data_IF_539816083611
#
_entry.id   IF_539816083611
#
_cell.length_a   1.000
_cell.length_b   1.000
_cell.length_c   1.000
_cell.angle_alpha   90.00
_cell.angle_beta   90.00
_cell.angle_gamma   90.00
#
_symmetry.space_group_name_H-M   'P 1'
#
loop_
_entity.id
_entity.type
_entity.pdbx_description
1 polymer ?
#
# COMPACT_ATOMS: atom_id res chain seq x y z
N UNK A 1 41.38 -33.98 25.63
CA UNK A 1 40.21 -33.57 25.91
C UNK A 1 39.18 -33.98 25.33
N UNK A 2 38.69 -34.20 26.29
CA UNK A 2 37.35 -34.61 25.75
C UNK A 2 36.04 -33.47 25.02
N UNK A 3 35.78 -33.28 23.88
CA UNK A 3 34.46 -32.39 23.39
C UNK A 3 33.67 -33.26 23.60
N UNK A 4 32.35 -32.39 24.63
CA UNK A 4 31.48 -32.87 24.78
C UNK A 4 30.41 -31.77 23.85
N UNK A 5 29.76 -32.16 22.58
CA UNK A 5 28.89 -31.51 22.23
C UNK A 5 27.74 -31.46 22.96
N UNK A 6 26.85 -30.17 23.10
CA UNK A 6 25.61 -29.71 23.74
C UNK A 6 24.83 -29.72 21.98
N UNK A 7 23.83 -30.77 22.16
CA UNK A 7 22.46 -31.14 21.27
C UNK A 7 21.59 -29.62 21.20
N UNK A 8 21.31 -28.92 20.65
CA UNK A 8 20.82 -27.77 19.83
C UNK A 8 19.47 -28.38 19.88
N UNK A 9 18.11 -28.14 20.67
CA UNK A 9 16.62 -28.34 20.32
C UNK A 9 16.72 -27.05 19.82
N UNK A 10 15.99 -27.33 18.30
CA UNK A 10 14.92 -26.31 18.00
C UNK A 10 13.42 -26.23 18.46
N UNK A 11 13.39 -25.65 19.33
CA UNK A 11 11.90 -24.96 19.09
C UNK A 11 11.54 -24.92 18.29
N UNK A 12 10.67 -25.02 17.47
CA UNK A 12 9.72 -24.79 16.28
C UNK A 12 8.50 -24.32 17.08
N UNK A 13 8.42 -22.66 17.49
CA UNK A 13 7.23 -22.19 17.83
C UNK A 13 7.33 -20.96 17.12
N UNK A 14 5.70 -20.95 16.45
CA UNK A 14 5.27 -19.88 15.64
C UNK A 14 5.54 -19.32 14.43
N UNK A 15 5.44 -19.86 13.09
CA UNK A 15 5.14 -19.12 12.20
C UNK A 15 3.47 -18.20 11.77
N UNK A 16 3.96 -17.11 12.55
CA UNK A 16 3.17 -16.04 12.00
C UNK A 16 4.14 -15.00 11.04
N UNK A 17 4.77 -15.55 9.41
CA UNK A 17 5.09 -14.34 9.39
C UNK A 17 4.38 -13.42 8.84
N UNK A 18 4.34 -12.98 9.73
CA UNK A 18 3.99 -11.17 9.31
C UNK A 18 5.22 -11.06 8.85
N UNK A 19 5.25 -10.79 7.28
CA UNK A 19 6.24 -9.96 6.15
C UNK A 19 6.08 -8.66 6.42
N UNK A 20 7.09 -8.16 7.84
CA UNK A 20 6.86 -7.04 7.27
C UNK A 20 7.82 -6.71 6.11
N UNK A 21 7.21 -6.29 5.57
CA UNK A 21 7.25 -5.47 3.97
C UNK A 21 8.23 -4.17 4.54
N UNK A 22 9.41 -4.57 3.86
CA UNK A 22 9.96 -3.69 4.98
C UNK A 22 9.85 -2.10 4.43
N UNK A 23 9.57 -1.48 5.31
CA UNK A 23 9.23 0.16 5.08
C UNK A 23 10.24 0.60 4.06
N UNK A 24 9.64 1.38 2.82
CA UNK A 24 11.13 2.16 1.83
C UNK A 24 11.00 3.07 2.95
N UNK A 25 11.94 3.52 3.14
CA UNK A 25 12.28 4.93 4.04
C UNK A 25 12.14 5.91 3.23
N UNK A 26 12.42 5.61 1.60
CA UNK A 26 11.89 6.96 0.30
C UNK A 26 10.45 7.32 0.49
N UNK A 27 9.65 5.70 0.49
CA UNK A 27 8.05 6.10 0.17
C UNK A 27 7.40 6.69 1.49
N UNK A 28 8.03 6.31 2.64
CA UNK A 28 7.39 6.56 3.91
C UNK A 28 7.80 8.36 4.36
N UNK A 29 8.74 9.14 3.16
CA UNK A 29 9.14 9.88 3.31
C UNK A 29 9.04 11.12 2.48
N UNK A 30 7.87 10.79 1.39
CA UNK A 30 7.38 11.26 0.45
C UNK A 30 5.36 10.96 0.87
N UNK A 31 4.88 10.19 1.12
CA UNK A 31 4.03 10.10 1.51
C UNK A 31 3.47 10.20 2.46
N UNK A 32 2.50 10.48 2.62
CA UNK A 32 1.49 10.49 4.07
C UNK A 32 -0.24 10.20 3.18
N UNK A 33 -0.89 10.10 4.34
CA UNK A 33 -2.41 9.72 4.28
C UNK A 33 -3.36 10.59 5.77
N UNK A 34 -4.27 10.58 5.06
CA UNK A 34 -5.35 11.11 6.13
C UNK A 34 -5.55 10.04 7.24
N UNK A 35 -5.66 10.55 8.10
CA UNK A 35 -6.55 9.08 9.55
C UNK A 35 -7.59 9.01 9.28
N UNK A 36 -8.59 8.53 8.27
CA UNK A 36 -9.68 8.39 8.14
C UNK A 36 -10.23 7.26 6.97
N UNK A 37 -10.34 6.20 7.12
CA UNK A 37 -10.28 4.89 6.70
C UNK A 37 -11.48 5.33 5.19
N UNK A 38 -10.76 5.26 4.29
CA UNK A 38 -11.90 4.74 2.78
C UNK A 38 -12.44 3.28 2.22
N UNK A 39 -13.46 2.93 2.74
CA UNK A 39 -14.47 1.79 2.33
C UNK A 39 -13.88 1.64 0.68
N UNK A 40 -13.99 0.56 0.92
CA UNK A 40 -13.67 -0.43 -0.92
C UNK A 40 -14.02 -1.83 -1.01
N UNK A 41 -15.23 -1.96 -1.58
CA UNK A 41 -15.75 -3.47 -1.04
C UNK A 41 -15.55 -3.74 -3.09
N UNK A 42 -14.81 -4.52 -3.27
CA UNK A 42 -14.52 -4.99 -5.05
C UNK A 42 -13.90 -6.40 -4.73
N UNK A 43 -14.24 -7.13 -6.14
CA UNK A 43 -13.39 -8.31 -6.48
C UNK A 43 -11.73 -8.48 -6.02
N UNK A 44 -11.46 -6.90 -6.38
CA UNK A 44 -10.24 -7.04 -6.17
C UNK A 44 -9.48 -5.75 -5.23
N UNK A 45 -8.78 -6.21 -4.07
CA UNK A 45 -8.19 -5.22 -3.31
C UNK A 45 -7.65 -3.51 -3.41
N UNK A 46 -7.89 -2.99 -2.38
CA UNK A 46 -7.75 -1.45 -2.69
C UNK A 46 -6.04 -1.03 -3.51
N UNK A 47 -5.27 -1.76 -3.18
CA UNK A 47 -3.82 -1.59 -3.97
C UNK A 47 -3.86 -1.87 -5.10
N UNK A 48 -4.75 -3.14 -5.48
CA UNK A 48 -4.63 -4.02 -6.94
C UNK A 48 -5.27 -2.98 -7.95
N UNK A 49 -6.54 -1.69 -6.81
CA UNK A 49 -6.86 -0.97 -7.99
C UNK A 49 -5.97 -0.08 -7.97
N UNK A 50 -5.36 0.28 -7.32
CA UNK A 50 -4.75 1.96 -7.12
C UNK A 50 -3.44 1.44 -8.49
N UNK A 51 -2.56 0.04 -8.56
CA UNK A 51 -1.92 -0.13 -9.57
C UNK A 51 -2.78 0.09 -10.79
N UNK A 52 -3.74 -0.54 -11.14
CA UNK A 52 -4.52 -0.74 -12.25
C UNK A 52 -4.63 1.04 -12.76
N UNK A 53 -5.28 1.69 -12.06
CA UNK A 53 -5.54 3.49 -12.16
C UNK A 53 -3.99 4.20 -12.64
N UNK A 54 -2.77 3.66 -11.79
CA UNK A 54 -2.35 4.23 -12.24
C UNK A 54 -1.46 4.04 -13.23
N UNK A 55 -1.36 2.62 -13.66
CA UNK A 55 -1.00 1.90 -15.48
C UNK A 55 -2.00 2.20 -16.35
N UNK A 56 -3.21 3.23 -15.89
CA UNK A 56 -3.97 4.31 -16.88
C UNK A 56 -3.82 5.77 -16.93
N UNK A 57 -2.90 5.56 -15.91
CA UNK A 57 -2.28 7.54 -15.98
C UNK A 57 -3.46 8.22 -15.23
N UNK A 58 -3.91 7.57 -14.52
CA UNK A 58 -4.71 7.96 -13.16
C UNK A 58 -6.51 7.86 -13.94
N UNK A 59 -7.41 8.03 -13.30
CA UNK A 59 -8.41 8.50 -13.61
C UNK A 59 -9.07 8.08 -12.24
N UNK A 60 -10.63 7.39 -12.50
CA UNK A 60 -11.46 7.42 -11.61
C UNK A 60 -12.26 5.77 -11.72
N UNK A 61 -12.40 4.71 -10.41
CA UNK A 61 -12.93 3.91 -10.92
C UNK A 61 -14.35 3.54 -9.68
N UNK A 62 -15.13 2.57 -9.63
CA UNK A 62 -16.16 2.50 -8.88
C UNK A 62 -15.91 1.09 -8.27
N UNK A 63 -15.90 0.61 -6.96
CA UNK A 63 -15.61 -0.79 -6.66
C UNK A 63 -17.42 -1.46 -7.19
N UNK A 64 -17.26 -2.32 -7.45
CA UNK A 64 -18.52 -3.79 -7.74
C UNK A 64 -19.14 -3.43 -6.99
N UNK A 65 -19.32 -3.32 -5.36
CA UNK A 65 -20.30 -3.51 -4.85
C UNK A 65 -20.10 -1.99 -4.02
N UNK A 66 -19.02 -1.18 -3.56
CA UNK A 66 -18.71 0.02 -2.61
C UNK A 66 -17.58 1.17 -3.10
N UNK A 67 -17.87 2.35 -2.98
CA UNK A 67 -16.63 2.49 -2.94
C UNK A 67 -16.53 3.26 -4.61
N UNK A 68 -15.58 4.59 -4.39
CA UNK A 68 -15.08 5.39 -5.47
C UNK A 68 -13.82 5.79 -5.11
N UNK A 69 -12.97 4.96 -6.22
CA UNK A 69 -11.46 5.18 -6.00
C UNK A 69 -10.91 6.30 -7.30
N UNK A 70 -10.27 7.37 -7.10
CA UNK A 70 -9.44 8.37 -7.97
C UNK A 70 -8.32 8.60 -7.76
N UNK A 71 -7.44 8.04 -8.56
CA UNK A 71 -6.23 8.82 -8.27
C UNK A 71 -5.58 9.93 -9.48
N UNK A 72 -5.16 10.82 -8.87
CA UNK A 72 -4.67 11.53 -9.75
C UNK A 72 -3.13 12.13 -9.81
N UNK A 73 -2.43 12.68 -11.34
CA UNK A 73 -1.15 12.23 -11.32
C UNK A 73 -1.01 14.09 -11.81
N UNK A 74 0.16 14.47 -11.02
CA UNK A 74 -0.19 16.02 -11.43
C UNK A 74 1.56 16.01 -11.65
N UNK A 75 1.96 16.69 -12.18
CA UNK A 75 3.49 17.40 -12.73
C UNK A 75 3.62 16.68 -13.88
N UNK A 76 4.50 17.12 -14.66
CA UNK A 76 5.31 17.31 -16.07
C UNK A 76 6.07 15.86 -16.49
N UNK A 77 6.34 14.93 -15.29
CA UNK A 77 7.17 13.64 -15.25
C UNK A 77 6.48 12.52 -14.69
N UNK A 78 5.85 11.55 -15.29
CA UNK A 78 6.09 9.83 -14.81
C UNK A 78 7.02 9.47 -14.02
N UNK A 79 7.29 10.36 -13.07
CA UNK A 79 8.21 9.82 -11.98
C UNK A 79 7.92 8.25 -11.56
N UNK A 80 8.60 7.20 -12.22
CA UNK A 80 8.44 6.39 -11.62
C UNK A 80 8.53 5.66 -9.87
N UNK A 81 9.12 6.59 -9.21
CA UNK A 81 9.10 6.18 -7.89
C UNK A 81 7.84 6.98 -7.64
N UNK A 82 7.23 7.98 -7.59
CA UNK A 82 6.17 8.51 -6.93
C UNK A 82 5.20 7.65 -7.14
N UNK A 83 4.79 7.11 -8.38
CA UNK A 83 3.95 5.85 -8.62
C UNK A 83 4.37 4.39 -7.84
N UNK A 84 5.58 4.43 -7.71
CA UNK A 84 6.03 3.05 -7.21
C UNK A 84 5.99 3.00 -5.52
N UNK A 85 6.00 4.37 -4.62
CA UNK A 85 5.26 4.43 -3.37
C UNK A 85 4.22 4.88 -3.51
N UNK A 86 3.11 5.04 -4.26
CA UNK A 86 1.86 4.89 -4.30
C UNK A 86 1.48 3.78 -4.22
N UNK A 87 1.98 3.09 -4.79
CA UNK A 87 1.68 1.78 -4.85
C UNK A 87 1.97 0.68 -3.60
N UNK A 88 3.16 0.92 -3.46
CA UNK A 88 3.23 0.64 -1.90
C UNK A 88 2.87 1.22 -1.00
N UNK A 89 2.66 2.23 -0.57
CA UNK A 89 1.99 2.83 0.47
C UNK A 89 0.77 2.03 0.22
N UNK A 90 0.09 1.66 -0.64
CA UNK A 90 -1.63 1.12 -0.96
C UNK A 90 -1.20 -0.02 0.14
N UNK A 91 -0.53 -0.55 -0.48
CA UNK A 91 -0.18 -2.29 -0.36
C UNK A 91 0.04 -1.78 1.12
N UNK A 92 0.68 -1.25 1.87
CA UNK A 92 1.02 -1.28 3.33
C UNK A 92 0.03 -0.71 4.12
N UNK A 93 -0.94 0.10 3.71
CA UNK A 93 -2.03 0.90 4.38
C UNK A 93 -3.36 0.21 4.06
N UNK A 94 -3.63 -0.55 3.60
CA UNK A 94 -4.77 -1.50 3.47
C UNK A 94 -5.14 -1.95 4.68
N UNK A 95 -6.38 -2.27 4.77
CA UNK A 95 -6.44 -3.75 5.71
C UNK A 95 -7.96 -4.45 5.73
N UNK A 96 -8.19 -5.47 5.92
CA UNK A 96 -9.01 -5.92 6.01
C UNK A 96 -9.61 -6.58 7.31
N UNK A 97 -11.20 -6.21 7.71
CA UNK A 97 -11.88 -6.65 8.44
C UNK A 97 -13.29 -6.39 8.33
N UNK A 98 -13.24 -7.86 8.01
CA UNK A 98 -14.91 -8.36 7.07
C UNK A 98 -14.94 -7.66 5.32
N UNK A 99 -14.63 -6.14 5.35
CA UNK A 99 -14.35 -5.34 4.18
C UNK A 99 -13.22 -4.93 3.92
N UNK A 100 -12.77 -4.49 2.64
CA UNK A 100 -11.14 -3.37 2.15
C UNK A 100 -11.59 -2.25 2.96
N UNK A 101 -9.92 -1.58 3.52
CA UNK A 101 -10.03 -0.11 3.85
C UNK A 101 -9.01 -0.05 3.45
N UNK A 102 -8.75 1.08 2.92
CA UNK A 102 -7.31 2.18 2.66
C UNK A 102 -8.05 3.42 3.46
N UNK A 103 -6.65 4.21 3.52
CA UNK A 103 -6.98 5.23 3.95
C UNK A 103 -7.70 6.38 3.12
N UNK A 104 -8.68 6.67 3.01
CA UNK A 104 -9.65 8.05 2.06
C UNK A 104 -8.93 9.46 1.54
N UNK A 105 -8.00 9.18 1.65
CA UNK A 105 -6.85 10.58 0.99
C UNK A 105 -5.13 9.43 1.51
N UNK A 106 -4.54 9.36 0.20
CA UNK A 106 -2.88 9.44 -0.08
C UNK A 106 -2.36 10.05 -0.63
N UNK A 107 -1.24 10.65 -0.46
CA UNK A 107 -1.01 11.69 -1.23
C UNK A 107 0.88 11.68 -0.79
N UNK A 108 1.56 11.50 -2.47
CA UNK A 108 3.14 11.26 -2.35
C UNK A 108 3.85 12.27 -3.23
N UNK A 109 4.35 13.06 -3.25
CA UNK A 109 5.18 13.97 -3.18
C UNK A 109 6.96 14.24 -3.01
N UNK A 110 7.42 14.82 -4.36
CA UNK A 110 8.86 14.98 -4.65
C UNK A 110 8.74 15.97 -5.16
N UNK A 111 9.84 16.57 -5.18
CA UNK A 111 10.33 18.27 -5.83
C UNK A 111 9.31 18.16 -7.20
N UNK A 112 9.10 17.16 -8.24
CA UNK A 112 8.70 17.43 -9.39
C UNK A 112 7.47 16.67 -9.91
N UNK A 113 6.69 15.97 -9.05
CA UNK A 113 5.59 15.27 -9.17
C UNK A 113 4.96 15.23 -7.88
N UNK A 114 3.04 14.73 -8.20
CA UNK A 114 2.61 14.93 -6.78
C UNK A 114 1.49 13.55 -7.48
N UNK A 115 1.24 12.91 -6.78
CA UNK A 115 0.06 11.71 -7.03
C UNK A 115 -0.70 11.67 -5.71
N UNK A 116 -2.01 11.01 -5.72
CA UNK A 116 -3.01 11.64 -4.97
C UNK A 116 -4.21 10.31 -4.97
N UNK A 117 -4.42 9.85 -3.92
CA UNK A 117 -5.28 8.83 -4.05
C UNK A 117 -6.50 9.15 -3.34
N UNK A 118 -7.71 9.42 -3.58
CA UNK A 118 -9.22 9.81 -2.84
C UNK A 118 -9.99 8.81 -3.09
N UNK A 119 -10.48 8.14 -2.31
CA UNK A 119 -11.67 7.15 -1.88
C UNK A 119 -12.56 7.73 -1.17
N UNK A 120 -13.84 7.79 -1.36
CA UNK A 120 -15.21 8.40 -1.33
C UNK A 120 -15.72 6.72 -1.39
N UNK A 121 -16.75 7.23 -0.12
CA UNK A 121 -17.44 5.44 0.44
C UNK A 121 -18.95 5.28 -0.24
#
# INVERSE_FOLDING_TARGET
MRFTTPTISILLSGFFSGLAIADSPICSSICAHNNDPGLWNDDHTPSAQVDYIIANRGGCVTGSVQGHMCVAIIGSEYTIIVADCLEQMAAQWQSYTDNWYLWSSITCVTETATRIISITA
#
